data_IF_403576372208
#
_entry.id   IF_403576372208
#
_cell.length_a   1.000
_cell.length_b   1.000
_cell.length_c   1.000
_cell.angle_alpha   90.00
_cell.angle_beta   90.00
_cell.angle_gamma   90.00
#
_symmetry.space_group_name_H-M   'P 1'
#
loop_
_entity.id
_entity.type
_entity.pdbx_description
1 polymer ?
#
# COMPACT_ATOMS: atom_id res chain seq x y z
N UNK A 1 -7.08 -4.17 14.64
CA UNK A 1 -6.59 -4.64 13.41
C UNK A 1 -5.23 -5.32 14.10
N UNK A 2 -4.62 -6.62 13.06
CA UNK A 2 -3.23 -6.97 13.61
C UNK A 2 -2.38 -6.58 12.21
N UNK A 3 -1.77 -5.43 12.09
CA UNK A 3 -0.92 -4.97 11.45
C UNK A 3 0.86 -5.78 10.54
N UNK A 4 0.77 -6.04 9.26
CA UNK A 4 1.60 -6.19 8.79
C UNK A 4 2.69 -5.39 8.96
N UNK A 5 3.68 -5.96 9.86
CA UNK A 5 4.84 -5.03 9.99
C UNK A 5 6.29 -4.75 9.22
N UNK A 6 7.27 -3.73 9.13
CA UNK A 6 7.97 -3.37 8.34
C UNK A 6 8.76 -5.03 7.87
N UNK A 7 9.19 -5.76 8.68
CA UNK A 7 10.17 -6.47 9.09
C UNK A 7 9.47 -7.63 7.87
N UNK A 8 8.33 -7.76 7.97
CA UNK A 8 7.59 -8.76 7.15
C UNK A 8 7.35 -8.48 5.79
N UNK A 9 7.35 -7.34 5.71
CA UNK A 9 7.23 -6.38 3.83
C UNK A 9 8.73 -6.65 3.87
N UNK A 10 9.90 -6.48 4.19
CA UNK A 10 11.26 -6.83 3.55
C UNK A 10 11.40 -7.86 3.64
N UNK A 11 11.15 -8.65 4.19
CA UNK A 11 11.06 -10.02 3.89
C UNK A 11 10.25 -10.87 2.75
N UNK A 12 9.65 -9.99 2.92
CA UNK A 12 8.58 -10.58 1.33
C UNK A 12 8.86 -9.97 0.09
N UNK A 13 9.60 -8.74 0.02
CA UNK A 13 9.98 -8.14 -0.98
C UNK A 13 11.34 -8.78 -1.18
N UNK A 14 12.18 -9.08 -0.56
CA UNK A 14 13.65 -10.49 -0.88
C UNK A 14 12.92 -11.69 -1.42
N UNK A 15 12.18 -12.28 -0.72
CA UNK A 15 11.85 -13.68 -1.26
C UNK A 15 11.52 -13.99 -2.50
N UNK A 16 10.84 -13.29 -2.86
CA UNK A 16 9.85 -13.70 -4.78
C UNK A 16 8.73 -12.56 -4.58
N UNK A 17 8.24 -12.92 -5.94
CA UNK A 17 7.32 -11.66 -6.34
C UNK A 17 5.90 -12.36 -6.04
N UNK A 18 5.82 -13.65 -6.33
CA UNK A 18 4.34 -13.83 -5.35
C UNK A 18 4.16 -13.63 -4.12
N UNK A 19 5.45 -13.80 -3.21
CA UNK A 19 4.98 -13.31 -1.56
C UNK A 19 5.12 -11.81 -1.66
N UNK A 20 6.07 -10.76 -2.47
CA UNK A 20 5.67 -9.88 -2.74
C UNK A 20 4.40 -9.12 -2.90
N UNK A 21 3.45 -9.94 -3.77
CA UNK A 21 2.82 -9.84 -4.08
C UNK A 21 1.49 -9.50 -3.20
N UNK A 22 1.46 -11.18 -2.54
CA UNK A 22 0.65 -11.47 -1.43
C UNK A 22 0.65 -10.56 -0.49
N UNK A 23 1.98 -10.24 0.03
CA UNK A 23 2.28 -8.99 1.59
C UNK A 23 1.67 -7.90 1.19
N UNK A 24 1.52 -7.18 -0.20
CA UNK A 24 1.21 -5.80 -0.83
C UNK A 24 -0.26 -6.17 -0.82
N UNK A 25 -0.81 -7.35 -1.07
CA UNK A 25 -2.25 -7.37 -1.27
C UNK A 25 -3.00 -7.76 0.25
N UNK A 26 -2.11 -7.67 1.14
CA UNK A 26 -2.84 -7.97 2.83
C UNK A 26 -2.44 -6.65 3.33
N UNK A 27 -1.43 -6.01 3.33
CA UNK A 27 -1.62 -4.93 3.39
C UNK A 27 -2.56 -3.86 2.92
N UNK A 28 -2.69 -3.47 1.90
CA UNK A 28 -3.99 -3.26 1.03
C UNK A 28 -5.14 -3.27 1.43
N UNK A 29 -5.33 -4.56 1.60
CA UNK A 29 -6.55 -4.67 2.16
C UNK A 29 -6.77 -4.43 3.80
N UNK A 30 -6.02 -4.82 4.64
CA UNK A 30 -5.71 -3.60 5.54
C UNK A 30 -6.09 -2.35 5.80
N UNK A 31 -5.23 -1.75 4.67
CA UNK A 31 -5.95 -0.14 4.55
C UNK A 31 -7.08 0.08 4.04
N UNK A 32 -7.78 -0.71 2.99
CA UNK A 32 -8.69 -0.52 2.74
C UNK A 32 -10.22 -0.89 3.51
N UNK A 33 -9.93 -1.78 4.77
CA UNK A 33 -10.88 -2.62 5.45
C UNK A 33 -10.72 -1.42 6.95
N UNK A 34 -9.67 -1.17 7.61
CA UNK A 34 -9.56 -0.15 8.57
C UNK A 34 -10.65 0.85 8.89
N UNK A 35 -10.79 0.77 9.79
CA UNK A 35 -11.55 2.21 10.47
C UNK A 35 -10.69 3.18 10.71
N UNK A 36 -11.13 4.08 10.84
CA UNK A 36 -10.03 5.80 11.16
C UNK A 36 -9.57 5.04 12.06
N UNK A 37 -10.32 5.05 13.07
CA UNK A 37 -9.56 4.76 14.69
C UNK A 37 -8.20 3.67 14.65
N UNK A 38 -8.10 2.99 13.64
CA UNK A 38 -7.53 1.95 13.42
C UNK A 38 -6.20 1.95 12.37
N UNK A 39 -6.75 2.90 11.40
CA UNK A 39 -5.29 3.85 10.60
C UNK A 39 -4.83 4.20 11.46
N UNK A 40 -5.26 5.62 12.30
CA UNK A 40 -4.51 6.52 12.94
C UNK A 40 -3.66 6.10 13.99
N UNK A 41 -3.93 4.71 14.91
CA UNK A 41 -3.58 3.70 16.30
C UNK A 41 -2.39 3.07 15.09
N UNK A 42 -2.51 2.85 14.13
CA UNK A 42 -1.60 1.92 13.13
C UNK A 42 -0.41 2.93 12.69
N UNK A 43 -0.62 4.18 12.29
CA UNK A 43 -0.01 5.22 11.65
C UNK A 43 1.29 5.33 13.19
N UNK A 44 0.31 6.28 14.15
CA UNK A 44 1.16 6.56 15.46
C UNK A 44 1.76 5.67 15.81
N UNK A 45 1.43 4.26 16.03
CA UNK A 45 2.40 2.70 16.79
C UNK A 45 3.48 2.67 15.48
N UNK A 46 3.49 3.13 14.10
CA UNK A 46 4.64 2.90 13.42
C UNK A 46 4.56 1.32 12.67
N UNK A 47 2.92 0.71 12.39
CA UNK A 47 2.94 -0.42 12.31
C UNK A 47 1.62 -0.15 10.81
N UNK A 48 1.62 0.49 10.34
CA UNK A 48 0.94 1.08 9.10
C UNK A 48 1.53 2.36 8.59
N UNK A 49 2.15 2.88 7.35
CA UNK A 49 2.63 3.81 6.95
C UNK A 49 1.84 3.58 5.57
N UNK A 50 1.29 4.70 4.92
CA UNK A 50 0.86 5.04 3.61
C UNK A 50 1.72 5.14 2.89
N UNK A 51 3.53 5.37 2.88
CA UNK A 51 4.02 5.90 2.01
C UNK A 51 4.77 4.47 1.45
N UNK A 52 5.26 4.32 0.52
CA UNK A 52 5.75 3.31 -0.58
C UNK A 52 6.64 2.22 0.38
N UNK A 53 6.80 3.01 1.86
CA UNK A 53 7.69 1.66 2.65
C UNK A 53 7.07 0.52 3.11
N UNK A 54 5.71 0.45 2.98
CA UNK A 54 4.96 -0.57 3.57
C UNK A 54 4.09 -1.46 2.22
N UNK A 55 4.81 -1.10 1.13
CA UNK A 55 4.43 -2.19 -0.08
C UNK A 55 5.31 -2.70 -0.33
N UNK A 56 5.12 -4.28 -0.69
CA UNK A 56 6.23 -5.24 -0.75
C UNK A 56 6.84 -4.83 -2.24
N UNK A 57 6.10 -4.77 -3.00
CA UNK A 57 6.41 -4.67 -4.48
C UNK A 57 6.82 -3.12 -4.72
N UNK A 58 6.63 -2.57 -3.60
CA UNK A 58 7.80 -0.69 -3.95
C UNK A 58 9.12 -1.18 -3.34
N UNK A 59 8.87 -1.80 -1.96
CA UNK A 59 10.19 -2.55 -1.64
C UNK A 59 11.25 -3.08 -2.74
N UNK A 60 10.89 -4.09 -3.34
CA UNK A 60 11.04 -4.49 -4.28
C UNK A 60 11.55 -4.74 -5.69
N UNK A 61 10.75 -3.62 -6.47
CA UNK A 61 11.01 -3.30 -7.80
C UNK A 61 11.11 -1.51 -7.46
N UNK A 62 11.12 -0.94 -6.88
CA UNK A 62 11.20 0.27 -6.36
C UNK A 62 13.08 0.62 -6.61
N UNK A 63 13.32 1.12 -7.58
CA UNK A 63 14.73 2.46 -7.15
C UNK A 63 15.09 3.38 -6.11
N UNK A 64 16.11 3.37 -6.11
CA UNK A 64 16.66 4.97 -5.10
C UNK A 64 15.67 6.11 -5.45
N UNK A 65 15.08 6.62 -6.96
CA UNK A 65 14.47 7.53 -7.21
C UNK A 65 12.68 7.31 -7.37
N UNK A 66 12.13 6.26 -6.87
CA UNK A 66 11.05 5.82 -6.91
C UNK A 66 10.32 5.35 -7.73
N UNK A 67 11.27 5.08 -9.28
CA UNK A 67 10.96 4.36 -10.18
C UNK A 67 10.40 2.72 -9.91
N UNK A 68 9.34 2.66 -10.11
CA UNK A 68 8.88 1.16 -10.16
C UNK A 68 8.62 0.31 -11.60
N UNK A 69 9.83 0.72 -12.43
CA UNK A 69 9.64 0.61 -13.93
C UNK A 69 9.09 -1.27 -14.14
N UNK A 70 9.83 -2.23 -13.13
CA UNK A 70 9.35 -3.25 -13.63
C UNK A 70 8.31 -3.35 -12.45
N UNK A 71 7.84 -2.95 -11.66
CA UNK A 71 6.55 -3.05 -11.09
C UNK A 71 5.60 -4.18 -11.66
N UNK A 72 4.95 -4.94 -11.38
CA UNK A 72 3.65 -5.80 -12.22
C UNK A 72 2.71 -4.61 -12.02
N UNK A 73 2.56 -3.36 -11.72
CA UNK A 73 1.73 -2.23 -11.76
C UNK A 73 2.51 -1.05 -12.26
N UNK A 74 3.29 -1.13 -13.18
CA UNK A 74 3.46 -0.29 -13.90
C UNK A 74 2.43 0.43 -15.18
N UNK A 75 1.87 -0.91 -15.32
CA UNK A 75 1.10 -0.35 -17.21
C UNK A 75 0.14 0.83 -16.43
N UNK A 76 0.34 1.25 -15.56
CA UNK A 76 -0.83 2.11 -15.20
C UNK A 76 -1.01 3.85 -14.79
N UNK A 77 0.63 4.05 -14.71
CA UNK A 77 1.07 5.21 -14.68
C UNK A 77 2.77 5.60 -14.87
N UNK A 78 3.59 6.70 -14.81
CA UNK A 78 4.89 6.50 -14.97
C UNK A 78 5.24 7.09 -13.41
N UNK A 79 3.99 7.19 -12.66
CA UNK A 79 4.31 6.91 -11.06
C UNK A 79 3.84 6.46 -10.30
N UNK A 80 4.75 5.40 -9.71
CA UNK A 80 3.90 3.96 -9.04
C UNK A 80 2.45 4.26 -8.11
N UNK A 81 1.55 3.46 -8.73
CA UNK A 81 0.51 2.95 -8.87
C UNK A 81 -0.46 4.69 -8.22
N UNK A 82 -1.36 5.55 -9.21
CA UNK A 82 -2.04 6.30 -8.61
C UNK A 82 -2.78 6.52 -7.91
N UNK A 83 -3.35 4.85 -7.29
CA UNK A 83 -4.09 4.96 -6.06
C UNK A 83 -3.29 5.47 -4.46
N UNK A 84 -2.00 5.06 -5.01
CA UNK A 84 -1.17 5.31 -4.08
C UNK A 84 -0.84 6.51 -3.49
N UNK A 85 -0.21 7.21 -4.89
CA UNK A 85 -0.62 8.66 -4.30
C UNK A 85 -1.70 9.35 -4.28
N UNK A 86 -3.30 8.96 -4.83
CA UNK A 86 -4.25 9.39 -4.27
C UNK A 86 -4.56 9.18 -2.69
N UNK A 87 -4.27 8.47 -2.23
CA UNK A 87 -3.99 7.68 -0.59
C UNK A 87 -3.27 8.45 0.28
N UNK A 88 -1.98 8.97 -0.75
CA UNK A 88 -1.00 9.88 0.02
C UNK A 88 -1.25 11.11 0.58
N UNK A 89 -1.71 11.96 -0.85
CA UNK A 89 -2.57 13.11 -0.67
C UNK A 89 -3.77 13.31 -0.03
N UNK A 90 -4.75 11.95 0.43
CA UNK A 90 -5.68 12.27 1.39
C UNK A 90 -5.32 11.74 2.50
N UNK A 91 -4.59 11.47 2.88
CA UNK A 91 -4.12 10.79 4.12
C UNK A 91 -3.14 11.94 5.11
N UNK A 92 -4.05 12.77 6.04
CA UNK A 92 -3.01 13.55 7.14
C UNK A 92 -4.12 12.76 8.42
N UNK A 93 -2.88 12.79 9.12
CA UNK A 93 -3.39 12.01 10.64
C UNK A 93 -4.01 12.86 11.41
N UNK A 94 -3.67 13.92 10.90
CA UNK A 94 -4.58 15.85 11.77
C UNK A 94 -5.57 16.18 10.60
N UNK A 95 -5.86 15.51 9.65
CA UNK A 95 -7.43 16.04 8.74
C UNK A 95 -8.04 15.10 9.51
N UNK A 96 -9.15 15.46 10.27
CA UNK A 96 -10.21 14.46 11.02
C UNK A 96 -11.04 14.38 10.10
N UNK A 97 -11.66 14.89 8.44
CA UNK A 97 -12.14 15.31 7.55
C UNK A 97 -13.07 13.55 7.16
N UNK A 98 -13.93 13.14 7.61
CA UNK A 98 -13.96 12.08 6.72
C UNK A 98 -14.38 11.16 5.42
N UNK A 99 -14.83 12.55 4.76
CA UNK A 99 -14.54 12.45 3.25
C UNK A 99 -13.20 12.35 2.65
N UNK A 100 -12.23 12.71 2.96
CA UNK A 100 -10.97 12.20 3.25
C UNK A 100 -10.74 10.63 3.24
N UNK A 101 -10.81 10.18 4.38
CA UNK A 101 -11.34 8.98 4.99
C UNK A 101 -11.64 7.99 3.99
N UNK A 102 -12.62 8.82 3.17
CA UNK A 102 -13.85 7.63 2.49
C UNK A 102 -12.85 7.46 1.08
N UNK A 103 -12.55 8.71 0.52
CA UNK A 103 -11.42 8.60 -0.54
C UNK A 103 -10.61 7.70 -0.67
N UNK A 104 -9.73 8.16 0.41
CA UNK A 104 -8.54 7.02 0.71
C UNK A 104 -8.97 5.51 0.54
N UNK A 105 -10.11 5.13 1.41
CA UNK A 105 -10.41 3.79 1.05
C UNK A 105 -10.60 3.12 0.26
N UNK A 106 -11.41 3.87 -0.88
CA UNK A 106 -11.80 4.05 -2.14
C UNK A 106 -10.34 3.50 -3.01
N UNK A 107 -9.54 4.57 -3.41
CA UNK A 107 -8.23 4.27 -3.65
C UNK A 107 -7.51 2.89 -3.48
N UNK A 108 -7.80 2.57 -1.81
CA UNK A 108 -7.00 1.50 -1.00
C UNK A 108 -7.40 0.64 -2.19
N UNK A 109 -8.99 0.28 -1.92
CA UNK A 109 -9.91 -0.67 -2.42
C UNK A 109 -9.82 -0.98 -4.15
N UNK A 110 -9.51 0.13 -4.82
CA UNK A 110 -8.80 -0.20 -5.95
C UNK A 110 -7.85 -0.66 -6.29
N UNK A 111 -6.58 -0.25 -5.66
CA UNK A 111 -5.38 -1.02 -5.17
C UNK A 111 -5.47 -2.61 -5.45
N UNK A 112 -6.29 -3.15 -3.83
CA UNK A 112 -6.14 -4.09 -3.59
C UNK A 112 -6.48 -4.97 -5.00
N UNK A 113 -7.99 -4.91 -5.14
CA UNK A 113 -8.53 -5.17 -6.44
C UNK A 113 -7.23 -5.58 -7.72
N UNK A 114 -6.80 -4.48 -8.08
CA UNK A 114 -5.44 -4.45 -8.83
C UNK A 114 -4.51 -5.74 -9.11
N UNK A 115 -4.29 -5.45 -7.55
CA UNK A 115 -3.15 -6.61 -6.87
C UNK A 115 -3.79 -7.91 -7.06
N UNK A 116 -4.66 -7.94 -6.61
CA UNK A 116 -5.66 -9.44 -6.93
C UNK A 116 -5.82 -9.99 -8.17
N UNK A 117 -6.11 -8.71 -8.94
CA UNK A 117 -5.78 -9.32 -10.52
C UNK A 117 -4.25 -9.96 -11.16
N UNK A 118 -3.76 -9.53 -10.29
CA UNK A 118 -2.13 -9.83 -10.78
C UNK A 118 -1.53 -11.83 -10.88
N UNK A 119 -3.40 -12.50 -11.27
CA UNK A 119 -2.85 -13.76 -11.00
C UNK A 119 -1.85 -14.09 -12.16
N UNK A 120 -0.94 -15.41 -11.79
CA UNK A 120 0.25 -15.70 -11.72
C UNK A 120 0.14 -16.03 -13.32
N UNK A 121 0.80 -15.15 -13.77
CA UNK A 121 2.08 -15.29 -15.09
C UNK A 121 3.54 -15.80 -14.59
#
# INVERSE_FOLDING_TARGET
MKWIIIKQIEAAAKKSDKVAISISKKHWWQVFTATKQELIKGYLDGKVDIWGQYCALCKRFGDDWGNCGNCPLKDVNTGCCREWEIATELWTPEDGHRWKHRAFQKAAKVMYKRLCNLSSK
#
